data_IF_287288516539
#
_entry.id   IF_287288516539
#
_cell.length_a   1.000
_cell.length_b   1.000
_cell.length_c   1.000
_cell.angle_alpha   90.00
_cell.angle_beta   90.00
_cell.angle_gamma   90.00
#
_symmetry.space_group_name_H-M   'P 1'
#
loop_
_entity.id
_entity.type
_entity.pdbx_description
1 polymer ?
#
# COMPACT_ATOMS: atom_id res chain seq x y z
N UNK A 1 3.69 7.94 12.69
CA UNK A 1 3.50 8.62 10.89
C UNK A 1 2.46 8.81 10.71
N UNK A 2 2.43 10.04 9.83
CA UNK A 2 1.29 10.72 9.12
C UNK A 2 0.46 10.02 8.25
N UNK A 3 -0.13 9.25 8.77
CA UNK A 3 -1.20 8.57 7.77
C UNK A 3 -1.60 9.44 6.78
N UNK A 4 -2.26 10.77 7.13
CA UNK A 4 -3.13 11.42 5.87
C UNK A 4 -1.78 11.81 4.61
N UNK A 5 -0.99 11.81 4.65
CA UNK A 5 0.15 12.11 3.87
C UNK A 5 0.83 10.69 2.92
N UNK A 6 -0.06 9.74 3.54
CA UNK A 6 0.51 8.55 2.88
C UNK A 6 -0.66 7.85 2.07
N UNK A 7 -2.56 8.60 2.61
CA UNK A 7 -3.02 8.15 1.96
C UNK A 7 -3.11 9.11 0.91
N UNK A 8 -2.71 10.05 0.82
CA UNK A 8 -2.95 11.64 -0.70
C UNK A 8 -1.70 10.73 -1.02
N UNK A 9 -0.19 10.37 -0.81
CA UNK A 9 0.48 9.83 -1.75
C UNK A 9 -0.26 8.50 -2.93
N UNK A 10 -0.79 8.05 -2.15
CA UNK A 10 -1.13 6.47 -2.61
C UNK A 10 -1.99 6.84 -3.85
N UNK A 11 -3.01 7.80 -3.72
CA UNK A 11 -4.48 8.24 -4.29
C UNK A 11 -3.51 8.76 -5.55
N UNK A 12 -2.64 9.88 -5.34
CA UNK A 12 -1.64 10.44 -6.22
C UNK A 12 -0.83 9.21 -7.45
N UNK A 13 -0.25 8.14 -6.45
CA UNK A 13 -0.11 7.13 -7.61
C UNK A 13 -1.47 5.99 -7.97
N UNK A 14 -2.45 6.37 -7.83
CA UNK A 14 -3.75 5.44 -8.60
C UNK A 14 -3.68 4.67 -7.62
N UNK A 15 -3.45 4.40 -6.53
CA UNK A 15 -3.96 3.00 -5.23
C UNK A 15 -5.40 3.77 -4.57
N UNK A 16 -6.14 2.77 -4.48
CA UNK A 16 -7.27 3.10 -4.62
C UNK A 16 -8.12 2.55 -2.76
N UNK A 17 -8.29 3.12 -1.80
CA UNK A 17 -9.28 2.38 -0.98
C UNK A 17 -10.79 2.29 -1.51
N UNK A 18 -11.20 1.13 -1.54
CA UNK A 18 -12.24 0.70 -2.29
C UNK A 18 -13.25 0.35 -1.11
N UNK A 19 -12.84 -0.09 -0.20
CA UNK A 19 -13.47 -0.89 0.95
C UNK A 19 -13.76 -0.15 1.97
N UNK A 20 -12.88 1.29 2.09
CA UNK A 20 -12.72 1.73 3.47
C UNK A 20 -11.87 1.50 4.41
N UNK A 21 -11.81 0.48 4.24
CA UNK A 21 -10.48 -0.77 5.20
C UNK A 21 -9.20 0.00 5.96
N UNK A 22 -8.89 0.86 4.81
CA UNK A 22 -7.09 1.10 4.72
C UNK A 22 -6.42 0.41 3.96
N UNK A 23 -6.71 -0.59 2.91
CA UNK A 23 -6.00 -1.60 1.86
C UNK A 23 -6.11 -0.71 0.58
N UNK A 24 -5.25 -0.28 0.03
CA UNK A 24 -5.24 -0.01 -1.35
C UNK A 24 -4.93 -0.78 -2.11
N UNK A 25 -5.11 -1.02 -3.41
CA UNK A 25 -5.65 -1.41 -4.54
C UNK A 25 -5.22 -0.88 -5.47
N UNK A 26 -4.44 -1.26 -6.65
CA UNK A 26 -4.27 -0.65 -7.93
C UNK A 26 -4.13 -1.89 -9.15
N UNK A 27 -4.55 -1.69 -9.86
CA UNK A 27 -5.37 -2.87 -10.82
C UNK A 27 -4.33 -3.21 -11.60
N UNK A 28 -3.15 -2.03 -12.09
CA UNK A 28 -2.27 -2.23 -12.82
C UNK A 28 -1.18 -3.32 -11.72
N UNK A 29 -1.11 -3.65 -10.60
CA UNK A 29 0.20 -3.90 -10.11
C UNK A 29 -0.29 -5.25 -9.09
N UNK A 30 0.11 -6.01 -8.75
CA UNK A 30 0.29 -7.67 -8.52
C UNK A 30 -0.17 -7.74 -6.65
N UNK A 31 -0.01 -6.07 -6.38
CA UNK A 31 0.07 -5.83 -4.77
C UNK A 31 -1.00 -5.05 -4.58
N UNK A 32 -1.19 -5.15 -2.50
CA UNK A 32 -1.93 -4.34 -2.23
C UNK A 32 -0.76 -4.01 -1.08
N UNK A 33 -1.38 -2.38 -0.99
CA UNK A 33 -0.97 -1.56 0.17
C UNK A 33 -1.44 -1.43 1.50
N UNK A 34 -1.44 -2.17 2.97
CA UNK A 34 -2.25 -1.72 3.49
C UNK A 34 -1.42 -0.83 4.46
N UNK A 35 -2.27 0.39 5.21
CA UNK A 35 -1.98 1.16 6.92
C UNK A 35 -2.36 0.36 7.85
N UNK A 36 -1.49 0.40 8.62
CA UNK A 36 -1.69 -0.42 10.00
C UNK A 36 -1.83 1.21 10.92
N UNK A 37 -3.25 1.54 11.25
CA UNK A 37 -3.49 2.82 12.18
C UNK A 37 -2.86 2.25 13.47
N UNK A 38 -2.67 1.82 13.69
CA UNK A 38 -2.52 1.32 15.36
C UNK A 38 -1.02 0.67 15.55
N UNK A 39 -0.07 0.05 14.34
CA UNK A 39 1.23 0.22 14.80
C UNK A 39 2.03 1.05 14.07
N UNK A 40 1.39 2.16 13.08
CA UNK A 40 2.23 2.79 12.62
C UNK A 40 3.15 2.59 11.58
N UNK A 41 2.62 0.91 10.88
CA UNK A 41 3.76 0.44 9.91
C UNK A 41 2.11 0.51 8.39
N UNK A 42 3.32 0.13 7.25
CA UNK A 42 2.58 0.47 6.05
C UNK A 42 3.04 -0.95 5.05
N UNK A 43 2.30 -1.78 5.41
CA UNK A 43 2.63 -3.68 4.69
C UNK A 43 2.18 -3.37 3.33
N UNK A 44 2.98 -4.02 1.84
CA UNK A 44 2.57 -4.10 0.96
C UNK A 44 2.83 -6.04 0.95
N UNK A 45 1.01 -6.01 0.42
CA UNK A 45 0.65 -7.56 0.63
C UNK A 45 1.08 -8.20 -1.16
N UNK A 46 1.11 -9.28 -1.30
CA UNK A 46 0.66 -10.23 -2.64
C UNK A 46 -0.99 -10.13 -3.01
N UNK A 47 -0.83 -9.46 -3.86
CA UNK A 47 -2.83 -9.55 -4.89
C UNK A 47 -2.71 -11.18 -5.31
N UNK A 48 -2.94 -11.48 -4.73
CA UNK A 48 -3.36 -12.78 -5.84
C UNK A 48 -4.59 -13.67 -5.86
N UNK A 49 -5.34 -13.33 -6.85
CA UNK A 49 -6.39 -13.89 -7.48
C UNK A 49 -7.56 -12.76 -7.30
N UNK A 50 -8.58 -12.57 -6.49
CA UNK A 50 -9.69 -11.52 -6.07
C UNK A 50 -10.22 -11.73 -4.60
N UNK A 51 -9.15 -11.54 -4.25
CA UNK A 51 -9.22 -11.10 -2.71
C UNK A 51 -8.51 -10.07 -2.85
N UNK A 52 -7.90 -9.42 -3.08
CA UNK A 52 -8.15 -8.08 -2.85
C UNK A 52 -6.53 -7.67 -1.87
N UNK A 53 -5.56 -8.82 -2.09
CA UNK A 53 -4.49 -9.25 -1.21
C UNK A 53 -4.73 -9.09 0.35
N UNK A 54 -6.44 -9.70 1.02
CA UNK A 54 -6.80 -9.56 1.98
C UNK A 54 -6.09 -10.84 2.91
N UNK A 55 -5.75 -12.31 1.69
CA UNK A 55 -4.83 -13.12 2.27
C UNK A 55 -3.56 -13.13 1.62
N UNK A 56 -2.89 -12.36 0.88
CA UNK A 56 -1.75 -11.82 0.29
C UNK A 56 -0.54 -12.03 1.45
N UNK A 57 0.41 -12.71 1.42
CA UNK A 57 1.15 -12.78 2.27
C UNK A 57 2.34 -11.40 2.12
N UNK A 58 2.77 -10.94 3.46
CA UNK A 58 3.25 -9.69 3.85
C UNK A 58 5.17 -9.80 2.60
N UNK A 59 5.09 -9.22 1.57
CA UNK A 59 5.91 -8.89 0.70
C UNK A 59 7.09 -7.89 1.51
N UNK A 60 6.71 -6.72 2.30
CA UNK A 60 7.56 -5.40 2.89
C UNK A 60 6.71 -4.84 3.72
N UNK A 61 7.23 -4.30 4.83
CA UNK A 61 6.88 -3.56 5.34
C UNK A 61 7.70 -1.93 5.80
N UNK A 62 6.75 -1.17 5.97
CA UNK A 62 7.92 0.13 6.10
C UNK A 62 6.83 0.88 6.78
N UNK A 63 7.95 1.72 7.38
CA UNK A 63 8.01 2.45 9.01
C UNK A 63 7.81 3.87 8.95
N UNK A 64 7.95 4.53 7.44
CA UNK A 64 7.78 5.49 7.10
C UNK A 64 7.69 6.09 5.61
N UNK A 65 6.68 7.04 5.64
CA UNK A 65 6.30 7.56 3.93
C UNK A 65 7.62 7.40 3.48
N UNK A 66 8.95 7.76 3.72
CA UNK A 66 9.66 7.81 2.97
C UNK A 66 10.10 6.73 2.21
N UNK A 67 10.21 5.60 3.52
CA UNK A 67 10.75 4.61 2.82
C UNK A 67 9.58 3.63 1.26
N UNK A 68 8.44 3.98 1.69
CA UNK A 68 7.06 3.87 0.45
C UNK A 68 7.31 4.24 -0.75
N UNK A 69 8.03 5.65 -0.48
CA UNK A 69 8.32 6.50 -2.02
C UNK A 69 9.32 6.11 -2.78
N UNK A 70 10.29 5.79 -1.73
CA UNK A 70 11.48 4.87 -2.57
C UNK A 70 11.55 3.28 -3.27
N UNK A 71 10.69 3.12 -2.42
CA UNK A 71 10.40 1.52 -3.06
C UNK A 71 9.33 1.83 -4.46
N UNK A 72 8.34 2.76 -4.27
CA UNK A 72 7.65 2.70 -5.39
C UNK A 72 8.51 3.18 -6.59
N UNK A 73 9.00 3.97 -6.52
CA UNK A 73 10.23 5.15 -7.35
C UNK A 73 11.46 3.81 -7.99
N UNK A 74 11.54 2.70 -7.20
CA UNK A 74 12.71 2.15 -7.44
C UNK A 74 11.88 0.42 -8.09
N UNK A 75 10.81 0.07 -7.90
CA UNK A 75 10.18 -0.75 -7.98
C UNK A 75 8.72 -1.05 -9.20
N UNK A 76 8.18 0.10 -9.16
CA UNK A 76 7.35 0.39 -10.18
C UNK A 76 7.15 1.61 -10.71
N UNK A 77 8.20 2.53 -10.94
CA UNK A 77 8.78 3.47 -11.50
C UNK A 77 7.57 4.32 -11.39
N UNK A 78 6.58 4.48 -9.95
CA UNK A 78 5.78 5.28 -9.72
C UNK A 78 6.82 6.50 -8.75
#
# INVERSE_FOLDING_TARGET
MDNTKVREFLRSKNWLDIDNDSRYINVMHPYTVLLSEEEGQISLRGNTGSDNGQNGEEIFSFHSLKELQIWFEDNIGE
#
